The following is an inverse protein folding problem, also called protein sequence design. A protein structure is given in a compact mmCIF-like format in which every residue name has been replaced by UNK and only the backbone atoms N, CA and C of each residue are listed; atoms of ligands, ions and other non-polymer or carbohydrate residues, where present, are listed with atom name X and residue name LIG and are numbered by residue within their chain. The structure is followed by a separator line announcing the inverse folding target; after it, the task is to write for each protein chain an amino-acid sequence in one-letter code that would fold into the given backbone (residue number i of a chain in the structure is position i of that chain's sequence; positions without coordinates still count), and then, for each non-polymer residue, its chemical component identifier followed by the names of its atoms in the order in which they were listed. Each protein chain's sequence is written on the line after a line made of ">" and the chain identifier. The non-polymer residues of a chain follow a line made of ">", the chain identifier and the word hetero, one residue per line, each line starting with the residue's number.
data_IF_327864771380
#
_entry.id   IF_327864771380
#
_cell.length_a   1.000
_cell.length_b   1.000
_cell.length_c   1.000
_cell.angle_alpha   90.00
_cell.angle_beta   90.00
_cell.angle_gamma   90.00
#
_symmetry.space_group_name_H-M   'P 1'
#
loop_
_entity.id
_entity.type
_entity.pdbx_description
1 polymer ?
#
# COMPACT_ATOMS: atom_id res chain seq x y z
N UNK A 1 -4.53 36.28 0.65
CA UNK A 1 -4.39 36.68 1.02
C UNK A 1 -4.23 35.98 1.33
N UNK A 2 -3.51 35.60 2.01
CA UNK A 2 -3.87 35.28 2.34
C UNK A 2 -4.62 33.73 1.92
N UNK A 3 -4.78 33.58 1.22
CA UNK A 3 -5.98 32.28 1.01
C UNK A 3 -4.27 31.82 0.78
N UNK A 4 -3.44 32.03 0.26
CA UNK A 4 -2.43 31.29 0.09
C UNK A 4 -1.98 30.46 0.90
N UNK A 5 -1.65 30.60 2.29
CA UNK A 5 -1.35 29.72 3.23
C UNK A 5 -2.62 28.90 3.65
N UNK A 6 -3.58 29.04 3.29
CA UNK A 6 -4.10 27.94 3.28
C UNK A 6 -4.44 26.87 2.15
N UNK A 7 -3.92 27.61 1.10
CA UNK A 7 -4.09 26.52 -0.26
C UNK A 7 -2.88 25.31 -0.38
N UNK A 8 -1.73 26.02 0.74
CA UNK A 8 -1.01 25.42 0.88
C UNK A 8 -0.74 24.32 1.63
N UNK A 9 -1.49 25.08 3.16
CA UNK A 9 -1.17 23.36 4.11
C UNK A 9 -2.10 22.52 3.83
N UNK A 10 -3.05 22.71 3.74
CA UNK A 10 -4.05 21.24 3.43
C UNK A 10 -3.69 20.66 2.17
N UNK A 11 -2.72 21.12 1.23
CA UNK A 11 -2.29 20.71 0.00
C UNK A 11 -1.17 19.23 0.74
N UNK A 12 -0.26 20.64 1.39
CA UNK A 12 0.75 19.19 2.05
C UNK A 12 0.19 18.38 2.92
N UNK A 13 -1.02 18.55 3.58
CA UNK A 13 -1.58 17.76 4.43
C UNK A 13 -1.73 16.10 4.08
N UNK A 14 -2.42 16.81 2.53
CA UNK A 14 -3.02 15.52 2.15
C UNK A 14 -2.21 14.90 1.02
N UNK A 15 -1.09 15.10 0.67
CA UNK A 15 0.04 14.68 -0.11
C UNK A 15 0.20 13.15 0.51
N UNK A 16 0.35 12.69 1.58
CA UNK A 16 1.05 11.25 2.12
C UNK A 16 -0.50 10.66 1.74
N UNK A 17 -1.28 10.92 2.00
CA UNK A 17 -2.55 10.42 1.94
C UNK A 17 -3.39 9.84 1.08
N UNK A 18 -3.06 10.78 -0.15
CA UNK A 18 -3.47 10.86 -1.03
C UNK A 18 -2.18 10.22 -2.58
N UNK A 19 -1.02 9.99 -1.79
CA UNK A 19 -0.23 9.65 -2.77
C UNK A 19 -0.75 8.82 -4.33
N UNK A 20 -1.05 7.97 -3.44
CA UNK A 20 -1.28 6.83 -4.60
C UNK A 20 -2.79 7.07 -5.15
N UNK A 21 -3.65 7.96 -4.83
CA UNK A 21 -4.54 8.76 -5.67
C UNK A 21 -3.44 9.44 -6.64
N UNK A 22 -2.73 10.13 -6.20
CA UNK A 22 -1.68 11.23 -7.06
C UNK A 22 -0.94 10.54 -8.41
N UNK A 23 -0.92 9.54 -7.85
CA UNK A 23 -0.53 8.44 -8.85
C UNK A 23 -1.44 8.10 -9.76
N UNK A 24 -2.29 7.76 -9.47
CA UNK A 24 -3.83 6.87 -10.15
C UNK A 24 -4.14 8.57 -11.40
N UNK A 25 -4.16 9.61 -10.81
CA UNK A 25 -4.62 10.74 -11.02
C UNK A 25 -3.74 10.91 -12.22
N UNK A 26 -2.45 10.84 -11.68
CA UNK A 26 -1.74 11.32 -12.98
C UNK A 26 -1.16 10.09 -14.35
N UNK A 27 -1.55 9.20 -13.66
CA UNK A 27 -1.75 8.06 -14.59
C UNK A 27 -2.84 8.51 -15.45
N UNK A 28 -4.15 8.59 -15.37
CA UNK A 28 -5.24 8.88 -16.50
C UNK A 28 -5.25 10.36 -16.73
N UNK A 29 -4.45 11.34 -16.87
CA UNK A 29 -3.26 12.27 -17.71
C UNK A 29 -3.10 11.89 -18.11
N UNK A 30 -1.78 11.12 -17.74
CA UNK A 30 -0.85 10.66 -18.75
C UNK A 30 -0.87 9.38 -19.80
N UNK A 31 -2.30 8.98 -19.87
CA UNK A 31 -3.09 8.36 -21.17
C UNK A 31 -2.89 9.29 -21.97
N UNK A 32 -3.51 10.52 -21.87
CA UNK A 32 -4.29 11.58 -22.58
C UNK A 32 -2.61 12.33 -22.97
N UNK A 33 -1.42 11.95 -22.57
CA UNK A 33 -0.29 13.37 -22.74
C UNK A 33 0.76 12.27 -23.55
N UNK A 34 1.10 11.85 -22.38
CA UNK A 34 2.52 10.53 -23.36
C UNK A 34 2.35 9.82 -22.61
N UNK A 35 3.43 8.78 -23.33
CA UNK A 35 4.09 7.02 -22.79
C UNK A 35 4.74 7.37 -22.21
N UNK A 36 5.58 8.67 -22.41
CA UNK A 36 6.46 8.52 -21.00
C UNK A 36 5.88 9.18 -19.64
N UNK A 37 4.95 9.86 -19.41
CA UNK A 37 4.22 10.66 -18.19
C UNK A 37 3.69 8.98 -17.66
N UNK A 38 3.05 8.12 -18.50
CA UNK A 38 2.38 6.84 -18.31
C UNK A 38 3.36 5.99 -17.37
N UNK A 39 4.62 5.83 -17.88
CA UNK A 39 5.91 4.80 -17.70
C UNK A 39 6.09 5.80 -16.24
N UNK A 40 6.35 6.61 -15.81
CA UNK A 40 6.83 8.04 -14.79
C UNK A 40 6.04 7.56 -13.74
N UNK A 41 4.72 7.77 -14.10
CA UNK A 41 3.43 7.17 -13.03
C UNK A 41 3.14 5.97 -13.02
N UNK A 42 3.74 4.93 -13.30
CA UNK A 42 3.78 3.32 -13.09
C UNK A 42 4.68 3.74 -12.13
N UNK A 43 6.17 3.78 -12.39
CA UNK A 43 7.22 3.72 -12.09
C UNK A 43 6.96 4.50 -10.41
N UNK A 44 6.30 5.56 -10.44
CA UNK A 44 6.05 6.17 -9.04
C UNK A 44 5.49 5.36 -8.17
N UNK A 45 4.32 4.47 -8.91
CA UNK A 45 3.64 3.84 -7.68
C UNK A 45 4.40 2.34 -7.48
N UNK A 46 4.86 1.57 -8.26
CA UNK A 46 5.91 1.04 -7.71
C UNK A 46 6.87 1.50 -6.76
N UNK A 47 7.59 1.78 -7.29
CA UNK A 47 8.61 2.52 -5.94
C UNK A 47 7.73 2.56 -4.68
N UNK A 48 6.52 3.51 -4.53
CA UNK A 48 5.95 3.50 -3.06
C UNK A 48 5.57 2.05 -2.85
N UNK A 49 4.90 1.25 -3.26
CA UNK A 49 4.13 0.30 -2.82
C UNK A 49 5.48 -0.38 -2.30
N UNK A 50 6.07 -1.05 -3.01
CA UNK A 50 7.70 -1.91 -2.70
C UNK A 50 8.14 -1.39 -1.47
N UNK A 51 8.30 0.32 -1.64
CA UNK A 51 8.65 0.81 0.13
C UNK A 51 7.81 0.39 0.89
N UNK A 52 6.77 0.86 0.36
CA UNK A 52 5.32 0.19 1.70
C UNK A 52 5.11 -1.26 2.40
N UNK A 53 5.87 -1.94 1.60
CA UNK A 53 5.71 -3.33 1.63
C UNK A 53 6.73 -3.65 2.88
N UNK A 54 7.96 -3.19 2.18
CA UNK A 54 9.08 -3.24 3.08
C UNK A 54 8.88 -2.69 4.38
N UNK A 55 8.55 -1.53 5.07
CA UNK A 55 7.96 -1.09 6.21
C UNK A 55 6.73 -2.37 6.79
N UNK A 56 6.14 -2.69 6.14
CA UNK A 56 4.99 -3.07 6.71
C UNK A 56 6.16 -4.81 6.98
N UNK A 57 6.75 -5.23 6.38
CA UNK A 57 7.32 -6.63 6.57
C UNK A 57 7.92 -6.13 8.04
N UNK A 58 8.85 -5.20 8.71
CA UNK A 58 9.43 -5.01 9.38
C UNK A 58 8.30 -4.87 10.79
N UNK A 59 7.34 -4.31 10.83
CA UNK A 59 5.73 -4.17 11.65
C UNK A 59 5.82 -5.44 12.08
N UNK A 60 5.56 -6.30 10.50
CA UNK A 60 5.13 -7.34 10.94
C UNK A 60 5.86 -8.46 11.83
N UNK A 61 7.18 -8.66 11.49
CA UNK A 61 8.86 -8.96 12.38
C UNK A 61 8.00 -8.71 13.38
N UNK A 62 8.13 -7.25 14.11
CA UNK A 62 8.22 -6.87 15.73
C UNK A 62 6.74 -7.70 15.97
N UNK A 63 5.78 -7.42 15.04
CA UNK A 63 4.18 -8.46 15.70
C UNK A 63 4.80 -10.36 16.74
N UNK A 64 5.83 -10.34 15.26
CA UNK A 64 5.64 -12.05 15.45
C UNK A 64 6.55 -12.13 16.79
N UNK A 65 7.73 -11.10 16.84
CA UNK A 65 8.30 -11.42 18.54
C UNK A 65 7.50 -11.17 19.40
N UNK A 66 6.26 -10.30 19.44
CA UNK A 66 5.75 -9.79 20.60
C UNK A 66 4.69 -10.99 20.45
N UNK A 67 4.30 -11.95 19.58
CA UNK A 67 3.09 -12.65 19.95
C UNK A 67 3.58 -13.75 20.65
N UNK A 68 5.15 -13.98 20.30
CA UNK A 68 5.47 -15.13 21.55
C UNK A 68 5.59 -15.30 22.86
N UNK A 69 5.08 -14.18 23.25
CA UNK A 69 4.45 -13.60 24.40
C UNK A 69 3.53 -14.23 25.04
N UNK A 70 2.40 -14.12 24.17
CA UNK A 70 1.26 -14.57 24.20
C UNK A 70 0.88 -15.79 24.41
N UNK A 71 0.01 -16.43 25.37
CA UNK A 71 -0.38 -17.96 26.06
C UNK A 71 -2.01 -18.05 25.72
N UNK A 72 -2.36 -19.27 25.46
CA UNK A 72 -3.78 -20.07 25.11
C UNK A 72 -4.86 -19.26 24.21
N UNK A 73 -5.45 -19.14 24.59
CA UNK A 73 -6.50 -18.58 23.19
C UNK A 73 -5.87 -17.30 22.65
N UNK A 74 -5.51 -16.26 23.15
CA UNK A 74 -4.75 -14.62 22.73
C UNK A 74 -3.66 -15.68 21.64
N UNK A 75 -3.14 -16.55 22.23
CA UNK A 75 -1.66 -16.84 21.09
C UNK A 75 -2.29 -18.12 19.97
N UNK A 76 -3.58 -18.41 20.50
CA UNK A 76 -4.27 -19.24 19.20
C UNK A 76 -4.54 -18.02 18.14
N UNK A 77 -5.71 -16.70 18.47
CA UNK A 77 -6.02 -15.98 18.03
C UNK A 77 -5.06 -14.79 16.89
N UNK A 78 -3.86 -14.87 17.74
CA UNK A 78 -3.18 -14.08 17.32
C UNK A 78 -2.19 -15.13 16.29
N UNK A 79 -2.31 -16.69 15.98
CA UNK A 79 -1.48 -17.16 15.28
C UNK A 79 -2.49 -17.07 13.74
N UNK A 80 -3.71 -17.09 14.03
CA UNK A 80 -4.96 -17.49 12.66
C UNK A 80 -4.28 -15.83 12.54
N UNK A 81 -4.32 -14.75 12.86
CA UNK A 81 -4.28 -13.69 12.08
C UNK A 81 -3.13 -12.92 11.66
N UNK A 82 -2.03 -13.55 12.02
CA UNK A 82 -0.75 -13.72 11.28
C UNK A 82 -0.94 -14.34 10.23
N UNK A 83 -1.24 -15.89 10.11
CA UNK A 83 -1.10 -16.18 9.15
C UNK A 83 -2.42 -15.77 7.89
N UNK A 84 -3.29 -15.08 8.00
CA UNK A 84 -3.92 -14.24 7.43
C UNK A 84 -3.52 -13.29 6.20
N UNK A 85 -2.42 -12.34 7.67
CA UNK A 85 -2.05 -11.43 7.42
C UNK A 85 -0.67 -11.92 6.03
N UNK A 86 -0.17 -12.75 6.96
CA UNK A 86 0.89 -12.92 5.82
C UNK A 86 0.30 -13.52 4.38
N UNK A 87 -0.43 -14.51 4.38
CA UNK A 87 -1.29 -14.77 2.90
C UNK A 87 -1.75 -13.30 2.11
N UNK A 88 -2.21 -12.09 2.59
CA UNK A 88 -2.64 -10.94 2.19
C UNK A 88 -1.42 -10.31 1.78
N UNK A 89 -0.56 -10.03 2.88
CA UNK A 89 0.81 -9.49 2.42
C UNK A 89 1.35 -10.08 0.28
N UNK A 90 1.30 -11.67 0.75
CA UNK A 90 1.87 -12.41 -0.67
C UNK A 90 0.92 -11.67 -1.33
N UNK A 91 -0.35 -11.83 -1.67
CA UNK A 91 -1.45 -11.20 -2.32
C UNK A 91 -1.02 -9.98 -3.18
N UNK A 92 -0.53 -8.77 -2.02
CA UNK A 92 0.06 -7.87 -2.47
C UNK A 92 1.42 -7.57 -3.31
N UNK A 93 2.09 -8.71 -2.98
CA UNK A 93 3.38 -8.89 -3.72
C UNK A 93 3.12 -9.35 -5.10
N UNK A 94 2.18 -10.17 -5.24
CA UNK A 94 1.96 -10.61 -6.51
C UNK A 94 1.18 -9.54 -7.34
N UNK A 95 0.41 -8.81 -6.43
CA UNK A 95 -0.23 -7.61 -7.48
C UNK A 95 0.88 -6.56 -8.02
N UNK A 96 2.00 -6.50 -6.82
CA UNK A 96 2.92 -5.10 -7.44
C UNK A 96 3.50 -5.96 -8.73
N UNK A 97 3.81 -7.49 -8.89
CA UNK A 97 4.60 -7.83 -9.25
C UNK A 97 3.56 -7.96 -10.88
N UNK A 98 1.85 -7.98 -11.32
CA UNK A 98 1.47 -7.36 -11.69
C UNK A 98 1.34 -6.20 -12.66
N UNK A 99 2.05 -5.25 -11.67
CA UNK A 99 2.03 -3.79 -11.69
C UNK A 99 3.05 -3.62 -12.85
N UNK A 100 4.12 -4.06 -12.46
CA UNK A 100 5.51 -3.96 -13.06
C UNK A 100 5.29 -5.11 -14.29
N UNK A 101 4.63 -5.93 -14.45
CA UNK A 101 4.77 -6.47 -15.84
C UNK A 101 3.84 -5.83 -16.93
N UNK A 102 2.45 -5.16 -16.55
CA UNK A 102 1.98 -4.10 -17.38
C UNK A 102 2.44 -3.03 -18.17
N UNK A 103 1.72 -3.42 -19.65
CA UNK A 103 2.25 -1.65 -20.09
C UNK A 103 1.37 -1.09 -20.54
N UNK A 104 1.50 0.69 -20.64
CA UNK A 104 0.31 1.54 -21.44
C UNK A 104 -0.42 1.31 -20.32
N UNK A 105 -1.87 1.34 -20.68
CA UNK A 105 -2.75 1.54 -19.87
C UNK A 105 -3.25 0.77 -19.12
N UNK A 106 -2.88 -0.72 -19.09
CA UNK A 106 -3.02 -1.72 -18.32
C UNK A 106 -2.99 -1.54 -16.84
N UNK A 107 -1.76 -1.04 -16.80
CA UNK A 107 -1.40 -0.72 -15.73
C UNK A 107 -2.22 -0.20 -14.50
N UNK A 108 -2.94 0.67 -15.30
CA UNK A 108 -3.96 1.54 -14.46
C UNK A 108 -4.88 0.52 -13.59
N UNK A 109 -5.58 -0.55 -14.26
CA UNK A 109 -6.54 -1.75 -13.53
C UNK A 109 -5.09 -1.90 -13.12
N UNK A 110 -4.03 -2.15 -13.26
CA UNK A 110 -2.91 -3.35 -11.80
C UNK A 110 -3.07 -2.79 -11.23
N UNK A 111 -2.87 -1.21 -11.03
CA UNK A 111 -2.71 -0.41 -9.82
C UNK A 111 -3.74 -0.55 -8.79
N UNK A 112 -5.07 -0.38 -9.04
CA UNK A 112 -6.29 -0.58 -8.69
C UNK A 112 -6.50 -1.63 -7.61
N UNK A 113 -6.02 -2.63 -8.19
CA UNK A 113 -5.95 -4.36 -7.26
C UNK A 113 -4.88 -4.31 -6.66
N UNK A 114 -3.39 -3.95 -7.14
CA UNK A 114 -2.24 -3.89 -5.93
C UNK A 114 -3.33 -2.94 -4.90
N UNK A 115 -3.16 -1.78 -5.16
CA UNK A 115 -3.61 -0.84 -4.02
C UNK A 115 -4.91 -1.34 -3.03
N UNK A 116 -5.90 -2.16 -3.84
CA UNK A 116 -7.13 -3.05 -2.61
C UNK A 116 -6.20 -4.02 -2.16
N UNK A 117 -5.33 -4.90 -2.18
CA UNK A 117 -4.58 -5.49 -1.89
C UNK A 117 -3.68 -4.85 -0.54
N UNK A 118 -3.02 -4.18 -0.59
CA UNK A 118 -2.16 -2.86 0.23
C UNK A 118 -3.20 -2.67 1.36
N UNK A 119 -4.32 -2.43 1.24
CA UNK A 119 -5.01 -1.97 1.79
C UNK A 119 -5.92 -2.95 2.80
N UNK A 120 -5.86 -4.39 2.44
CA UNK A 120 -6.16 -5.37 2.61
C UNK A 120 -5.28 -6.08 3.80
N UNK A 121 -4.00 -6.08 3.68
CA UNK A 121 -2.61 -5.95 4.22
C UNK A 121 -2.81 -5.07 5.81
N UNK A 122 -2.57 -4.01 5.28
CA UNK A 122 -3.03 -3.00 6.42
C UNK A 122 -4.38 -3.19 7.51
N UNK A 123 -5.47 -3.66 7.07
CA UNK A 123 -6.63 -4.09 7.54
C UNK A 123 -5.77 -5.10 8.50
N UNK A 124 -5.53 -6.53 7.97
CA UNK A 124 -4.97 -7.59 8.71
C UNK A 124 -3.74 -7.22 9.89
N UNK A 125 -2.96 -6.16 9.92
CA UNK A 125 -2.22 -6.14 10.40
C UNK A 125 -2.75 -4.95 11.44
N UNK A 126 -3.73 -4.32 11.62
CA UNK A 126 -4.40 -3.99 12.28
C UNK A 126 -5.26 -4.98 13.26
N UNK A 127 -5.70 -6.00 12.70
CA UNK A 127 -6.62 -6.58 13.53
C UNK A 127 -5.55 -8.00 14.41
N UNK A 128 -4.38 -8.16 13.91
CA UNK A 128 -3.79 -8.88 14.64
C UNK A 128 -2.70 -8.08 15.53
N UNK A 129 -2.39 -6.92 15.24
CA UNK A 129 -1.77 -5.98 16.43
C UNK A 129 -2.72 -5.83 17.35
N UNK A 130 -4.44 -6.00 17.18
CA UNK A 130 -5.56 -5.87 18.53
C UNK A 130 -5.10 -6.49 19.58
N UNK A 131 -4.32 -8.18 19.12
CA UNK A 131 -4.26 -9.40 20.05
C UNK A 131 -3.21 -8.35 21.03
N UNK A 132 -2.65 -7.18 21.17
CA UNK A 132 -2.14 -6.60 22.39
C UNK A 132 -2.34 -4.99 22.75
#
# INVERSE_FOLDING_TARGET
>A
VTCTGCTEAPVEHTVRKVATEDVRHDAEKAVDTSAHAVAQAKEDFETHLKASLAEMEKEIDRLHEKGHALKDEAKARWTEKMADLEAKQQVARDKLGEVRKSTGEAWVHMEKGAQAAWDDVRKAFQEAAEEF
#
